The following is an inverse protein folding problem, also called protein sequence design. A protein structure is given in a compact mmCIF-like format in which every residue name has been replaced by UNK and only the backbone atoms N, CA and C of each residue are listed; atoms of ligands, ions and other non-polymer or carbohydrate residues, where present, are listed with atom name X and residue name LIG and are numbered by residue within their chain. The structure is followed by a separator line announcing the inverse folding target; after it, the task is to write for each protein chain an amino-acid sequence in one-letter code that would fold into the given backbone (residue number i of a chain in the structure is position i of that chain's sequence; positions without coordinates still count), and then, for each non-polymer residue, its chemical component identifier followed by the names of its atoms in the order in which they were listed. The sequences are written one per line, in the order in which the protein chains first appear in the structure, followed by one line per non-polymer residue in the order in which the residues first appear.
data_IF_654604425422
#
_entry.id   IF_654604425422
#
_cell.length_a   1.000
_cell.length_b   1.000
_cell.length_c   1.000
_cell.angle_alpha   90.00
_cell.angle_beta   90.00
_cell.angle_gamma   90.00
#
_symmetry.space_group_name_H-M   'P 1'
#
loop_
_entity.id
_entity.type
_entity.pdbx_description
1 polymer ?
#
# COMPACT_ATOMS: atom_id res chain seq x y z
N UNK A 1 -58.76 -11.04 73.94
CA UNK A 1 -59.46 -11.67 73.14
C UNK A 1 -58.00 -12.31 71.81
N UNK A 2 -57.36 -13.32 71.73
CA UNK A 2 -56.41 -13.16 70.93
C UNK A 2 -57.27 -13.88 70.05
N UNK A 3 -56.98 -13.15 68.07
CA UNK A 3 -57.52 -13.50 67.10
C UNK A 3 -56.09 -14.32 66.42
N UNK A 4 -56.56 -15.92 65.84
CA UNK A 4 -55.64 -16.37 64.99
C UNK A 4 -56.04 -16.44 63.96
N UNK A 5 -55.04 -15.58 63.37
CA UNK A 5 -54.57 -15.69 61.39
C UNK A 5 -53.92 -16.82 61.08
N UNK A 6 -54.92 -18.11 60.67
CA UNK A 6 -54.76 -18.87 59.57
C UNK A 6 -53.91 -18.40 58.69
N UNK A 7 -52.82 -18.65 57.77
CA UNK A 7 -52.56 -18.72 56.50
C UNK A 7 -52.26 -20.02 56.10
N UNK A 8 -52.67 -19.66 54.87
CA UNK A 8 -52.75 -20.76 53.61
C UNK A 8 -51.76 -20.88 52.94
N UNK A 9 -50.88 -21.96 52.59
CA UNK A 9 -49.92 -21.73 51.94
C UNK A 9 -50.57 -22.38 50.74
N UNK A 10 -50.40 -22.41 49.47
CA UNK A 10 -50.55 -22.24 48.35
C UNK A 10 -49.26 -22.74 47.54
N UNK A 11 -49.30 -24.25 47.67
CA UNK A 11 -48.12 -24.82 46.96
C UNK A 11 -48.17 -24.68 45.33
N UNK A 12 -47.39 -24.17 44.42
CA UNK A 12 -47.97 -23.83 42.94
C UNK A 12 -46.49 -24.76 42.55
N UNK A 13 -47.02 -25.89 41.85
CA UNK A 13 -46.45 -27.32 41.36
C UNK A 13 -45.90 -26.98 40.17
N UNK A 14 -44.83 -26.03 39.50
CA UNK A 14 -44.04 -25.26 38.18
C UNK A 14 -43.73 -26.50 37.68
N UNK A 15 -44.17 -27.13 36.78
CA UNK A 15 -43.77 -28.30 35.64
C UNK A 15 -42.88 -27.58 35.05
N UNK A 16 -41.68 -27.44 35.10
CA UNK A 16 -40.52 -27.02 34.04
C UNK A 16 -40.46 -28.29 32.60
N UNK A 17 -41.40 -28.03 31.65
CA UNK A 17 -41.20 -29.00 30.92
C UNK A 17 -39.41 -28.15 29.91
N UNK A 18 -38.49 -28.90 30.00
CA UNK A 18 -37.38 -28.49 29.24
C UNK A 18 -37.08 -28.82 27.96
N UNK A 19 -37.25 -28.02 26.86
CA UNK A 19 -37.46 -28.01 25.76
C UNK A 19 -36.07 -27.68 25.51
N UNK A 20 -35.70 -29.21 24.82
CA UNK A 20 -34.23 -29.12 24.45
C UNK A 20 -34.26 -28.51 22.65
N UNK A 21 -33.67 -27.41 23.13
CA UNK A 21 -33.31 -26.34 22.21
C UNK A 21 -31.91 -27.13 21.26
N UNK A 22 -31.97 -28.13 20.67
CA UNK A 22 -30.37 -28.31 19.63
C UNK A 22 -30.25 -26.80 18.85
N UNK A 23 -29.27 -26.34 20.08
CA UNK A 23 -28.53 -25.52 18.65
C UNK A 23 -28.01 -26.10 17.86
N UNK A 24 -28.06 -25.66 16.80
CA UNK A 24 -27.10 -26.39 15.70
C UNK A 24 -25.58 -25.29 15.98
N UNK A 25 -24.41 -26.25 16.23
CA UNK A 25 -23.28 -25.71 16.65
C UNK A 25 -23.15 -24.81 14.92
N UNK A 26 -23.37 -23.60 15.16
CA UNK A 26 -22.84 -23.12 13.88
C UNK A 26 -21.04 -23.78 13.42
N UNK A 27 -21.23 -24.41 11.88
CA UNK A 27 -19.80 -24.46 11.46
C UNK A 27 -18.67 -23.45 12.28
N UNK A 28 -17.91 -23.76 12.71
CA UNK A 28 -16.70 -23.08 13.36
C UNK A 28 -15.57 -22.89 12.53
N UNK A 29 -15.37 -21.27 11.39
CA UNK A 29 -14.87 -21.76 9.98
C UNK A 29 -13.23 -22.06 10.56
N UNK A 30 -13.05 -23.33 9.99
CA UNK A 30 -11.55 -23.90 10.07
C UNK A 30 -10.31 -22.68 9.92
N UNK A 31 -9.95 -22.22 11.01
CA UNK A 31 -8.75 -20.85 10.87
C UNK A 31 -8.09 -21.50 9.61
N UNK A 32 -7.79 -20.92 8.65
CA UNK A 32 -6.53 -21.25 8.12
C UNK A 32 -5.36 -21.18 8.38
N UNK A 33 -4.47 -22.25 8.41
CA UNK A 33 -3.56 -22.66 8.17
C UNK A 33 -2.28 -21.59 7.85
N UNK A 34 -1.53 -21.07 8.82
CA UNK A 34 -0.24 -20.32 7.70
C UNK A 34 0.84 -20.56 8.11
N UNK A 35 2.02 -20.27 6.83
CA UNK A 35 3.38 -20.41 7.46
C UNK A 35 4.05 -18.96 7.20
N UNK A 36 5.06 -18.87 8.33
CA UNK A 36 5.70 -17.52 8.37
C UNK A 36 6.77 -17.46 8.03
N UNK A 37 7.61 -17.08 7.43
CA UNK A 37 8.68 -17.26 6.87
C UNK A 37 9.92 -15.66 6.90
N UNK A 38 10.39 -15.58 7.73
CA UNK A 38 11.44 -14.61 7.99
C UNK A 38 12.77 -14.60 7.59
N UNK A 39 13.15 -13.88 6.90
CA UNK A 39 14.81 -13.20 5.86
C UNK A 39 15.16 -12.22 6.66
N UNK A 40 16.53 -12.00 5.90
CA UNK A 40 17.23 -10.59 6.30
C UNK A 40 16.16 -9.61 5.50
N UNK A 41 15.58 -9.94 4.56
CA UNK A 41 15.62 -9.06 3.07
C UNK A 41 14.29 -9.14 2.60
N UNK A 42 13.16 -10.21 3.70
CA UNK A 42 11.69 -10.24 3.38
C UNK A 42 11.21 -11.03 4.23
N UNK A 43 9.84 -10.70 4.83
CA UNK A 43 8.89 -11.72 5.42
C UNK A 43 8.11 -11.95 4.60
N UNK A 44 7.37 -13.61 4.42
CA UNK A 44 6.07 -14.03 3.69
C UNK A 44 5.50 -14.85 4.57
N UNK A 45 4.20 -14.31 4.72
CA UNK A 45 2.94 -15.20 5.41
C UNK A 45 1.91 -15.42 4.20
N UNK A 46 1.65 -16.87 4.43
CA UNK A 46 1.56 -17.78 3.23
C UNK A 46 0.44 -19.04 3.86
N UNK A 47 -0.94 -18.78 3.42
CA UNK A 47 -1.39 -20.02 3.77
C UNK A 47 -0.76 -21.18 3.34
N UNK A 48 -0.93 -22.39 4.29
CA UNK A 48 -0.86 -23.94 4.31
C UNK A 48 -1.23 -24.43 2.75
N UNK A 49 -2.62 -24.21 2.55
CA UNK A 49 -2.94 -24.56 1.80
C UNK A 49 -3.21 -23.68 0.05
N UNK A 50 -4.91 -24.14 -0.39
CA UNK A 50 -4.55 -22.90 -1.60
C UNK A 50 -4.30 -21.53 -1.09
N UNK A 51 -3.53 -20.57 -2.32
CA UNK A 51 -3.26 -19.37 -2.25
C UNK A 51 -3.88 -18.49 -3.30
N UNK A 52 -4.66 -18.10 -3.25
CA UNK A 52 -5.72 -17.02 -4.00
C UNK A 52 -5.12 -16.28 -4.73
N UNK A 53 -3.78 -15.67 -4.29
CA UNK A 53 -2.90 -14.29 -4.54
C UNK A 53 -1.92 -13.81 -3.93
N UNK A 54 -1.10 -13.64 -4.44
CA UNK A 54 0.11 -13.21 -3.82
C UNK A 54 -0.03 -11.48 -3.69
N UNK A 55 0.11 -11.29 -2.69
CA UNK A 55 0.33 -9.82 -2.20
C UNK A 55 1.65 -9.18 -1.82
N UNK A 56 2.35 -8.45 -2.64
CA UNK A 56 4.00 -8.10 -2.59
C UNK A 56 4.21 -6.98 -2.34
N UNK A 57 4.60 -6.31 -1.05
CA UNK A 57 4.29 -4.88 -0.57
C UNK A 57 5.91 -4.11 -0.50
N UNK A 58 6.07 -3.06 -0.59
CA UNK A 58 7.21 -2.26 -0.44
C UNK A 58 6.85 -0.82 0.51
N UNK A 59 7.44 -0.83 1.71
CA UNK A 59 7.35 0.06 2.42
C UNK A 59 7.97 1.71 2.30
N UNK A 60 7.70 2.60 2.59
CA UNK A 60 8.07 3.69 1.92
C UNK A 60 9.72 3.88 3.34
N UNK A 61 10.39 4.99 3.18
CA UNK A 61 11.46 5.29 3.58
C UNK A 61 10.89 5.93 5.31
N UNK A 62 11.75 4.92 6.00
CA UNK A 62 12.74 3.47 6.28
C UNK A 62 12.11 2.88 6.90
N UNK A 63 10.34 2.33 6.25
CA UNK A 63 10.23 1.33 6.46
C UNK A 63 10.76 0.01 6.47
N UNK A 64 10.37 -1.24 7.59
CA UNK A 64 10.86 -2.25 6.70
C UNK A 64 9.25 -3.36 7.29
N UNK A 65 9.42 -4.51 6.84
CA UNK A 65 8.01 -5.30 7.33
C UNK A 65 7.73 -5.11 8.48
N UNK A 66 8.23 -4.80 9.78
CA UNK A 66 7.67 -4.85 10.67
C UNK A 66 6.52 -3.91 11.31
N UNK A 67 7.07 -2.11 10.14
CA UNK A 67 6.63 -0.90 10.41
C UNK A 67 5.17 -1.30 9.44
N UNK A 68 5.72 -2.24 7.90
CA UNK A 68 4.59 -2.41 7.21
C UNK A 68 3.20 -2.82 7.44
N UNK A 69 3.52 -4.41 8.90
CA UNK A 69 2.87 -4.67 9.38
C UNK A 69 1.99 -3.95 10.30
N UNK A 70 2.88 -3.07 11.39
CA UNK A 70 1.82 -2.42 12.13
C UNK A 70 1.42 -1.01 11.55
N UNK A 71 1.76 -0.66 10.66
CA UNK A 71 1.11 0.54 9.70
C UNK A 71 -0.36 0.31 9.32
N UNK A 72 -0.01 -0.80 8.37
CA UNK A 72 -0.95 -1.03 7.47
C UNK A 72 -2.02 -2.35 7.74
N UNK A 73 -1.44 -2.76 8.99
CA UNK A 73 -2.74 -3.90 9.58
C UNK A 73 -3.39 -4.76 8.63
N UNK A 74 -3.18 -5.12 7.32
CA UNK A 74 -3.86 -6.17 6.54
C UNK A 74 -3.80 -7.45 6.48
N UNK A 75 -2.60 -7.98 7.09
CA UNK A 75 -2.66 -9.46 7.32
C UNK A 75 -3.57 -10.54 7.49
N UNK A 76 -4.16 -9.91 8.76
CA UNK A 76 -5.59 -10.65 9.23
C UNK A 76 -6.61 -10.76 8.12
N UNK A 77 -6.63 -9.66 7.65
CA UNK A 77 -8.00 -9.76 6.06
C UNK A 77 -7.38 -10.62 5.12
N UNK A 78 -6.14 -10.19 4.97
CA UNK A 78 -5.36 -11.60 3.80
C UNK A 78 -5.60 -12.68 3.94
N UNK A 79 -5.01 -13.22 5.52
CA UNK A 79 -5.07 -14.77 6.00
C UNK A 79 -6.64 -14.89 6.06
N UNK A 80 -7.73 -14.34 6.22
CA UNK A 80 -8.92 -14.58 6.00
C UNK A 80 -9.37 -15.09 4.94
N UNK A 81 -8.79 -14.48 3.87
CA UNK A 81 -9.30 -14.72 2.24
C UNK A 81 -7.80 -15.75 1.28
N UNK A 82 -6.99 -16.36 2.08
CA UNK A 82 -6.67 -17.16 1.52
C UNK A 82 -5.46 -16.63 0.44
N UNK A 83 -4.88 -15.32 0.73
CA UNK A 83 -3.95 -14.78 -0.04
C UNK A 83 -2.44 -14.67 0.66
N UNK A 84 -1.28 -14.61 0.31
CA UNK A 84 -0.24 -14.68 0.42
C UNK A 84 0.37 -13.16 0.45
N UNK A 85 1.42 -13.00 2.01
CA UNK A 85 1.86 -11.33 1.68
C UNK A 85 3.16 -11.91 1.87
N UNK A 86 4.01 -10.80 0.59
CA UNK A 86 5.30 -10.95 0.72
C UNK A 86 5.40 -9.52 0.99
N UNK A 87 5.99 -9.52 2.46
CA UNK A 87 6.53 -7.90 2.95
C UNK A 87 8.14 -7.98 2.36
N UNK A 88 8.51 -7.21 1.70
CA UNK A 88 9.60 -6.19 1.35
C UNK A 88 10.87 -5.51 1.89
N UNK A 89 12.09 -5.60 2.66
CA UNK A 89 12.69 -5.02 3.05
C UNK A 89 13.50 -3.97 2.22
N UNK A 90 13.22 -4.22 0.91
CA UNK A 90 13.67 -3.38 -0.26
C UNK A 90 13.10 -2.22 -0.54
N UNK A 91 13.04 -0.88 0.58
CA UNK A 91 11.94 0.21 0.96
C UNK A 91 12.93 1.32 0.67
N UNK A 92 14.10 2.04 0.18
CA UNK A 92 14.59 3.50 0.72
C UNK A 92 14.61 3.77 -1.06
N UNK A 93 13.92 3.81 -1.68
CA UNK A 93 14.43 3.94 -3.37
C UNK A 93 13.17 4.92 -3.99
N UNK A 94 13.53 6.00 -4.47
CA UNK A 94 12.63 6.90 -5.64
C UNK A 94 12.42 7.25 -6.43
N UNK A 95 13.85 6.38 -6.91
CA UNK A 95 14.02 5.42 -8.45
C UNK A 95 14.65 4.11 -8.14
N UNK A 96 15.03 3.29 -9.85
CA UNK A 96 15.67 2.36 -9.69
C UNK A 96 16.19 2.08 -10.82
N UNK A 97 17.09 1.97 -10.56
CA UNK A 97 18.55 1.83 -11.79
C UNK A 97 18.30 0.87 -12.26
N UNK A 98 18.81 0.51 -14.13
CA UNK A 98 18.09 -0.88 -14.82
C UNK A 98 18.85 -2.20 -13.83
N UNK A 99 20.03 -2.22 -13.66
CA UNK A 99 20.73 -3.35 -13.15
C UNK A 99 19.79 -3.25 -11.37
N UNK A 100 19.58 -2.26 -10.57
CA UNK A 100 18.55 -2.36 -9.32
C UNK A 100 17.26 -3.44 -9.75
N UNK A 101 16.70 -3.09 -11.12
CA UNK A 101 15.01 -3.56 -11.40
C UNK A 101 15.54 -5.18 -11.89
N UNK A 102 16.65 -5.33 -12.63
CA UNK A 102 17.22 -6.53 -12.54
C UNK A 102 17.29 -7.58 -11.10
N UNK A 103 18.03 -6.90 -10.86
CA UNK A 103 18.36 -7.59 -9.52
C UNK A 103 17.25 -8.02 -8.09
N UNK A 104 16.34 -6.85 -8.62
CA UNK A 104 15.37 -6.85 -7.29
C UNK A 104 13.91 -7.94 -8.09
N UNK A 105 14.21 -7.68 -9.89
CA UNK A 105 13.24 -9.14 -10.26
C UNK A 105 13.53 -10.42 -10.10
N UNK A 106 14.72 -10.47 -10.37
CA UNK A 106 15.72 -11.82 -10.06
C UNK A 106 15.31 -12.24 -8.48
N UNK A 107 15.13 -11.33 -7.54
CA UNK A 107 15.21 -11.91 -5.68
C UNK A 107 13.58 -12.35 -5.85
N UNK A 108 12.36 -11.27 -6.63
CA UNK A 108 11.44 -11.54 -6.38
C UNK A 108 11.05 -12.85 -7.22
N UNK A 109 11.29 -13.49 -8.07
CA UNK A 109 11.41 -14.57 -8.96
C UNK A 109 11.62 -15.56 -7.84
N UNK A 110 12.96 -15.97 -7.37
CA UNK A 110 13.71 -16.55 -6.85
C UNK A 110 12.83 -16.77 -5.11
N UNK A 111 12.45 -15.68 -4.65
CA UNK A 111 11.29 -15.95 -3.49
C UNK A 111 9.78 -16.49 -3.94
N UNK A 112 9.66 -16.36 -5.45
CA UNK A 112 8.68 -16.92 -5.79
C UNK A 112 8.49 -18.46 -5.94
N UNK A 113 9.50 -19.08 -6.75
CA UNK A 113 10.09 -20.39 -7.00
C UNK A 113 10.08 -21.05 -5.70
N UNK A 114 11.06 -20.57 -5.03
CA UNK A 114 11.65 -21.15 -3.14
C UNK A 114 10.15 -21.38 -2.78
N UNK A 115 9.75 -20.49 -2.42
CA UNK A 115 8.35 -20.70 -1.84
C UNK A 115 7.00 -21.51 -2.29
N UNK A 116 7.19 -22.05 -3.78
CA UNK A 116 6.11 -22.23 -4.17
C UNK A 116 5.29 -21.57 -4.35
N UNK A 117 4.53 -20.00 -4.82
CA UNK A 117 4.08 -19.33 -4.40
C UNK A 117 3.05 -19.67 -6.19
N UNK A 118 1.72 -19.19 -6.53
CA UNK A 118 1.57 -19.21 -8.10
C UNK A 118 2.01 -17.93 -8.72
N UNK A 119 2.20 -18.42 -9.73
CA UNK A 119 3.18 -17.01 -10.55
C UNK A 119 1.95 -15.83 -11.34
N UNK A 120 0.61 -17.07 -11.13
CA UNK A 120 -0.68 -15.61 -11.39
C UNK A 120 -1.22 -15.43 -10.56
N UNK A 121 -2.32 -14.37 -10.86
CA UNK A 121 -2.90 -13.05 -9.39
C UNK A 121 -1.76 -12.62 -8.52
N UNK A 122 -0.62 -12.07 -9.36
CA UNK A 122 0.23 -11.24 -8.14
C UNK A 122 -0.13 -9.84 -7.96
N UNK A 123 -0.43 -9.57 -7.21
CA UNK A 123 -0.10 -7.68 -7.14
C UNK A 123 0.85 -7.32 -6.18
N UNK A 124 0.81 -6.00 -6.94
CA UNK A 124 2.24 -5.34 -6.06
C UNK A 124 1.90 -3.75 -5.67
N UNK A 125 2.19 -3.64 -4.42
CA UNK A 125 1.52 -2.62 -3.69
C UNK A 125 2.91 -1.62 -3.13
N UNK A 126 2.58 -0.54 -2.88
CA UNK A 126 3.34 0.39 -1.70
C UNK A 126 3.25 1.79 -1.45
N UNK A 127 3.73 2.05 -0.34
CA UNK A 127 3.39 3.14 0.59
C UNK A 127 4.34 3.91 0.14
N UNK A 128 4.56 5.41 -0.03
CA UNK A 128 5.18 6.23 -0.67
C UNK A 128 6.33 6.40 -1.28
N UNK A 129 7.52 5.99 -1.16
CA UNK A 129 8.90 5.66 -1.90
C UNK A 129 8.70 4.14 -2.06
N UNK A 130 7.89 3.23 -1.30
CA UNK A 130 7.63 1.71 -2.32
C UNK A 130 6.53 1.75 -3.28
N UNK A 131 5.93 2.83 -3.79
CA UNK A 131 5.02 3.27 -4.43
C UNK A 131 5.35 2.91 -5.69
N UNK A 132 6.86 3.69 -5.76
CA UNK A 132 7.44 4.26 -7.02
C UNK A 132 8.26 3.20 -7.50
N UNK A 133 8.62 2.04 -6.79
CA UNK A 133 9.44 0.75 -6.61
C UNK A 133 8.10 0.27 -7.32
N UNK A 134 6.91 -0.13 -7.03
CA UNK A 134 6.08 -0.67 -7.08
C UNK A 134 5.42 -1.01 -8.72
N UNK A 135 5.62 0.51 -8.57
CA UNK A 135 5.48 0.74 -10.42
C UNK A 135 6.29 0.55 -11.12
N UNK A 136 7.36 0.70 -10.85
CA UNK A 136 8.82 0.93 -11.60
C UNK A 136 9.43 -0.78 -11.68
N UNK A 137 9.42 -1.28 -10.97
CA UNK A 137 9.03 -3.05 -10.82
C UNK A 137 8.51 -3.66 -11.93
N UNK A 138 6.89 -3.69 -11.45
CA UNK A 138 5.74 -4.07 -12.09
C UNK A 138 6.26 -4.21 -13.94
N UNK A 139 6.71 -2.77 -14.36
CA UNK A 139 6.71 -2.11 -15.75
C UNK A 139 8.06 -2.91 -16.07
N UNK A 140 8.78 -2.96 -15.50
CA UNK A 140 10.16 -4.04 -15.67
C UNK A 140 9.93 -4.98 -15.92
N UNK A 141 9.14 -6.33 -14.74
CA UNK A 141 8.84 -7.47 -14.95
C UNK A 141 8.23 -7.86 -16.00
N UNK A 142 6.81 -7.44 -16.41
CA UNK A 142 5.66 -7.81 -17.54
C UNK A 142 7.47 -7.18 -19.06
N UNK A 143 7.96 -6.10 -19.16
CA UNK A 143 8.99 -5.99 -20.61
C UNK A 143 9.99 -7.12 -20.55
N UNK A 144 10.38 -8.17 -19.39
CA UNK A 144 10.85 -8.70 -19.23
C UNK A 144 10.38 -10.40 -19.01
N UNK A 145 9.95 -10.89 -19.89
CA UNK A 145 9.22 -12.08 -20.01
C UNK A 145 10.06 -13.41 -19.48
N UNK A 146 11.29 -13.43 -18.83
CA UNK A 146 12.30 -14.30 -18.57
C UNK A 146 12.31 -14.62 -17.08
N UNK A 147 11.56 -13.69 -16.29
CA UNK A 147 11.00 -13.66 -14.96
C UNK A 147 9.77 -14.46 -14.84
N UNK A 148 8.92 -14.66 -15.24
CA UNK A 148 7.66 -15.98 -15.20
C UNK A 148 6.50 -15.27 -14.36
N UNK A 149 7.20 -14.02 -13.79
CA UNK A 149 6.07 -12.98 -12.97
C UNK A 149 5.08 -12.31 -13.86
N UNK A 150 4.11 -12.24 -13.89
CA UNK A 150 2.88 -11.50 -14.40
C UNK A 150 2.20 -10.51 -13.30
N UNK A 151 2.46 -9.38 -13.11
CA UNK A 151 1.84 -8.49 -12.27
C UNK A 151 -0.14 -8.23 -12.84
N UNK A 152 -0.87 -8.69 -11.95
CA UNK A 152 -2.32 -8.80 -12.78
C UNK A 152 -2.83 -7.12 -11.90
N UNK A 153 -2.13 -6.77 -10.93
CA UNK A 153 -2.47 -5.15 -10.56
C UNK A 153 -1.33 -4.46 -9.69
N UNK A 154 -0.96 -3.30 -9.80
CA UNK A 154 -0.39 -2.30 -8.70
C UNK A 154 -0.90 -1.35 -8.27
N UNK A 155 -0.55 -0.78 -7.16
CA UNK A 155 -0.99 -0.12 -6.48
C UNK A 155 -0.04 0.93 -5.61
N UNK A 156 -0.62 1.96 -5.45
CA UNK A 156 0.04 2.90 -4.13
C UNK A 156 -0.46 3.46 -3.55
N UNK A 157 0.30 4.12 -2.56
CA UNK A 157 -0.48 4.62 -1.70
C UNK A 157 0.05 6.34 -1.47
N UNK A 158 0.11 7.48 -1.67
CA UNK A 158 0.44 8.69 -1.21
C UNK A 158 2.24 8.44 -1.68
N UNK A 159 2.11 8.32 -3.36
CA UNK A 159 3.80 8.14 -3.42
C UNK A 159 3.95 9.19 -4.19
N UNK A 160 5.72 9.45 -4.04
CA UNK A 160 6.27 10.93 -4.57
C UNK A 160 6.78 10.75 -5.95
N UNK A 161 6.27 9.94 -7.02
CA UNK A 161 6.14 9.47 -8.52
C UNK A 161 6.44 11.00 -9.57
N UNK A 162 6.59 11.95 -9.01
CA UNK A 162 7.45 13.20 -9.87
C UNK A 162 8.58 13.80 -9.03
N UNK A 163 10.10 12.93 -9.73
CA UNK A 163 11.16 13.46 -9.29
C UNK A 163 11.66 15.06 -9.39
N UNK A 164 11.11 15.63 -10.32
CA UNK A 164 10.92 17.24 -10.61
C UNK A 164 10.39 17.45 -9.81
N UNK A 165 9.42 17.52 -9.29
CA UNK A 165 8.39 18.00 -8.00
C UNK A 165 8.76 18.05 -7.25
N UNK A 166 9.37 16.54 -6.59
CA UNK A 166 10.43 16.66 -5.90
C UNK A 166 11.62 17.54 -4.99
N UNK A 167 12.33 17.58 -6.29
CA UNK A 167 13.43 18.47 -6.23
C UNK A 167 12.68 19.94 -5.89
N UNK A 168 11.83 20.56 -6.81
CA UNK A 168 11.74 21.82 -6.59
C UNK A 168 10.62 22.04 -5.74
N UNK A 169 10.08 21.22 -4.80
CA UNK A 169 9.10 21.27 -3.60
C UNK A 169 10.30 21.29 -2.21
N UNK A 170 11.07 20.68 -2.57
CA UNK A 170 12.48 20.27 -1.44
C UNK A 170 13.04 22.18 -1.37
N UNK A 171 13.41 22.70 -2.46
CA UNK A 171 13.47 24.48 -3.03
C UNK A 171 12.58 25.18 -2.06
N UNK A 172 11.30 25.05 -2.31
CA UNK A 172 10.71 25.73 -1.72
C UNK A 172 10.61 25.81 -0.19
N UNK A 173 10.79 24.45 0.36
CA UNK A 173 10.72 24.03 1.38
C UNK A 173 11.73 24.57 2.48
N UNK A 174 13.41 24.56 1.90
CA UNK A 174 14.55 25.72 2.60
C UNK A 174 14.29 26.92 2.17
N UNK A 175 13.54 27.60 1.31
CA UNK A 175 13.02 28.97 1.39
C UNK A 175 12.36 29.59 2.46
N UNK A 176 10.74 28.45 2.44
CA UNK A 176 10.15 28.92 3.74
C UNK A 176 10.94 28.44 5.13
N UNK A 177 11.73 28.10 5.46
CA UNK A 177 12.32 27.86 6.49
C UNK A 177 11.17 27.57 8.01
N UNK A 178 10.23 26.30 7.32
CA UNK A 178 9.05 26.34 8.34
C UNK A 178 9.21 25.50 9.55
N UNK A 179 10.05 24.09 9.63
CA UNK A 179 10.91 23.25 10.31
C UNK A 179 11.70 22.44 10.01
N UNK A 180 12.85 22.09 11.22
CA UNK A 180 14.29 21.65 10.86
C UNK A 180 13.61 20.60 10.13
N UNK A 181 12.73 19.20 10.49
CA UNK A 181 12.92 17.97 9.74
C UNK A 181 12.06 18.18 8.65
N UNK A 182 11.68 19.05 8.51
CA UNK A 182 11.19 19.73 6.56
C UNK A 182 12.52 20.17 5.93
N UNK A 183 13.30 20.92 6.33
CA UNK A 183 14.39 21.51 5.80
C UNK A 183 15.79 20.48 5.59
N UNK A 184 15.98 19.66 6.60
CA UNK A 184 16.79 18.39 6.66
C UNK A 184 16.42 17.16 6.22
N UNK A 185 15.27 17.19 5.40
CA UNK A 185 14.94 16.76 4.62
C UNK A 185 14.97 17.07 3.35
N UNK A 186 14.57 17.91 2.85
CA UNK A 186 15.05 18.81 1.64
C UNK A 186 15.99 18.85 1.43
N UNK A 187 16.95 19.38 1.92
CA UNK A 187 19.08 19.31 2.04
C UNK A 187 19.01 18.13 1.42
N UNK A 188 18.74 16.92 1.83
CA UNK A 188 19.18 15.28 1.58
C UNK A 188 18.43 15.55 0.50
N UNK A 189 16.92 15.48 -0.32
CA UNK A 189 16.69 15.51 -1.26
C UNK A 189 17.32 16.21 -2.73
N UNK A 190 17.65 17.44 -2.01
CA UNK A 190 18.67 18.30 -2.90
C UNK A 190 19.59 17.23 -3.81
N UNK A 191 20.15 16.95 -2.77
CA UNK A 191 21.61 16.59 -2.68
C UNK A 191 21.83 15.59 -3.33
N UNK A 192 20.36 14.22 -2.63
CA UNK A 192 20.73 13.24 -3.69
C UNK A 192 20.34 13.33 -5.05
N UNK A 193 18.76 14.20 -5.57
CA UNK A 193 18.52 14.24 -6.79
C UNK A 193 19.75 15.33 -7.79
N UNK A 194 20.11 16.15 -6.76
CA UNK A 194 21.15 16.85 -7.55
C UNK A 194 22.14 16.61 -8.41
N UNK A 195 22.95 14.88 -7.58
CA UNK A 195 24.35 14.71 -7.82
C UNK A 195 23.64 13.48 -8.70
N UNK A 196 22.99 13.01 -8.74
CA UNK A 196 22.48 11.90 -9.50
C UNK A 196 22.10 12.59 -11.27
N UNK A 197 21.14 13.52 -11.05
CA UNK A 197 20.06 14.14 -12.28
C UNK A 197 21.07 15.63 -12.65
N UNK A 198 21.40 16.45 -11.39
CA UNK A 198 21.37 17.37 -11.83
C UNK A 198 20.23 18.39 -11.55
N UNK A 199 20.39 19.61 -11.86
CA UNK A 199 19.15 20.70 -11.96
C UNK A 199 18.16 20.23 -12.92
N UNK A 200 16.82 20.04 -12.46
CA UNK A 200 15.92 19.77 -13.59
C UNK A 200 15.54 20.70 -14.56
N UNK A 201 15.73 21.77 -14.52
CA UNK A 201 15.57 23.20 -16.05
C UNK A 201 16.58 22.85 -16.84
N UNK A 202 17.93 21.92 -16.58
CA UNK A 202 19.09 22.01 -17.52
C UNK A 202 18.78 20.57 -17.90
N UNK A 203 18.60 19.66 -17.15
CA UNK A 203 18.43 17.85 -17.20
C UNK A 203 17.46 17.32 -17.38
N UNK A 204 16.07 17.82 -18.03
CA UNK A 204 14.90 16.93 -17.32
C UNK A 204 14.86 15.76 -18.21
N UNK A 205 15.43 15.68 -19.36
CA UNK A 205 15.51 13.94 -19.69
C UNK A 205 16.18 13.09 -18.62
N UNK A 206 17.22 13.42 -17.83
CA UNK A 206 17.56 12.13 -16.88
C UNK A 206 16.51 11.92 -15.73
N UNK A 207 15.75 13.17 -15.21
CA UNK A 207 14.44 12.81 -14.39
C UNK A 207 13.45 12.11 -15.00
N UNK A 208 13.13 12.29 -16.36
CA UNK A 208 12.12 11.27 -17.20
C UNK A 208 12.16 10.00 -17.29
N UNK A 209 13.68 9.45 -17.34
CA UNK A 209 14.64 8.06 -17.77
C UNK A 209 14.55 7.14 -16.22
N UNK A 210 14.12 8.00 -15.10
CA UNK A 210 14.23 7.75 -14.11
C UNK A 210 12.88 8.06 -12.71
N UNK A 211 12.16 8.62 -13.00
CA UNK A 211 10.88 9.20 -12.53
C UNK A 211 9.76 7.93 -12.85
N UNK A 212 8.71 7.52 -12.27
CA UNK A 212 7.51 7.17 -12.59
C UNK A 212 6.79 8.00 -13.54
N UNK A 213 6.55 9.59 -13.16
CA UNK A 213 6.00 10.43 -13.50
C UNK A 213 6.66 11.73 -13.64
N UNK A 214 6.59 12.80 -14.94
CA UNK A 214 7.02 14.01 -15.29
C UNK A 214 5.99 14.33 -15.61
N UNK A 215 5.12 15.81 -14.53
CA UNK A 215 4.01 16.36 -14.91
C UNK A 215 4.29 17.34 -15.77
N UNK A 216 5.29 18.19 -15.21
CA UNK A 216 5.48 18.98 -16.52
C UNK A 216 5.77 19.07 -18.04
N UNK A 217 6.27 17.75 -18.60
CA UNK A 217 6.54 17.34 -20.28
C UNK A 217 5.23 15.83 -20.19
N UNK A 218 4.32 15.84 -19.42
CA UNK A 218 3.13 14.38 -19.33
C UNK A 218 4.06 13.55 -19.78
N UNK A 219 5.27 12.98 -19.30
CA UNK A 219 6.17 11.58 -19.30
C UNK A 219 5.84 10.84 -18.31
N UNK A 220 5.07 9.28 -19.13
CA UNK A 220 4.92 8.16 -18.49
C UNK A 220 5.98 6.82 -19.17
N UNK A 221 7.18 7.29 -19.21
CA UNK A 221 7.77 6.61 -20.33
C UNK A 221 8.07 5.19 -20.06
N UNK A 222 7.87 5.34 -18.64
CA UNK A 222 8.67 4.02 -17.46
C UNK A 222 7.40 3.33 -16.95
N UNK A 223 5.77 3.09 -17.49
CA UNK A 223 5.05 2.86 -17.46
C UNK A 223 4.39 2.06 -18.44
N UNK A 224 5.09 1.96 -19.54
CA UNK A 224 4.90 1.70 -20.80
C UNK A 224 3.88 0.20 -20.98
N UNK A 225 4.54 -0.67 -20.19
CA UNK A 225 4.10 -2.11 -20.03
C UNK A 225 3.12 -2.53 -19.01
N UNK A 226 2.24 -1.41 -18.31
CA UNK A 226 1.49 -1.59 -17.46
C UNK A 226 -0.14 -0.94 -18.35
N UNK A 227 -0.21 -1.30 -19.78
CA UNK A 227 -1.25 -0.51 -20.17
C UNK A 227 -2.68 -1.34 -19.88
N UNK A 228 -2.15 -3.10 -19.88
CA UNK A 228 -3.16 -3.86 -19.40
C UNK A 228 -3.34 -4.33 -17.76
N UNK A 229 -2.28 -4.04 -17.22
CA UNK A 229 -2.13 -4.12 -15.98
C UNK A 229 -3.47 -3.51 -14.73
N UNK A 230 -4.51 -3.51 -14.02
CA UNK A 230 -5.05 -2.57 -13.35
C UNK A 230 -4.20 -2.00 -12.31
N UNK A 231 -4.54 -0.53 -12.06
CA UNK A 231 -3.58 0.51 -11.49
C UNK A 231 -4.55 0.82 -10.75
N UNK A 232 -4.47 1.47 -8.95
CA UNK A 232 -4.98 1.58 -7.91
C UNK A 232 -4.04 2.85 -7.93
N UNK A 233 -4.48 4.06 -7.46
CA UNK A 233 -3.55 5.16 -6.78
C UNK A 233 -4.20 5.89 -6.08
N UNK A 234 -3.95 5.42 -4.53
CA UNK A 234 -4.36 6.05 -3.52
C UNK A 234 -4.10 7.41 -3.14
N UNK A 235 -4.54 7.91 -2.69
CA UNK A 235 -3.96 9.79 -1.73
C UNK A 235 -5.34 10.12 -1.16
N UNK A 236 -4.83 11.13 -0.13
CA UNK A 236 -5.61 11.93 0.53
C UNK A 236 -4.99 13.38 0.39
N UNK A 237 -5.85 14.15 -0.48
CA UNK A 237 -5.17 15.32 -0.80
C UNK A 237 -6.02 16.16 0.63
N UNK A 238 -5.75 16.47 1.73
CA UNK A 238 -6.04 17.23 3.18
C UNK A 238 -5.19 18.34 2.69
N UNK A 239 -5.85 19.63 1.72
CA UNK A 239 -4.43 20.76 2.03
C UNK A 239 -4.85 21.41 2.93
N UNK A 240 -5.68 21.61 4.05
CA UNK A 240 -5.53 22.14 5.48
C UNK A 240 -4.61 21.74 5.88
N UNK A 241 -4.85 20.50 6.18
CA UNK A 241 -3.88 19.44 7.45
C UNK A 241 -2.14 19.89 6.97
N UNK A 242 -1.70 19.97 5.43
CA UNK A 242 -0.29 19.98 4.64
C UNK A 242 -0.07 21.18 4.72
N UNK A 243 -0.99 22.44 4.41
CA UNK A 243 -1.06 23.95 4.76
C UNK A 243 -0.56 24.02 6.15
N UNK A 244 -1.30 23.79 7.10
CA UNK A 244 -1.00 23.99 9.17
C UNK A 244 0.12 23.38 9.32
N UNK A 245 0.39 22.20 9.32
CA UNK A 245 1.81 21.20 9.45
C UNK A 245 3.19 21.19 8.48
N UNK A 246 3.26 21.62 7.25
CA UNK A 246 4.08 21.56 6.42
C UNK A 246 4.35 23.04 5.77
N UNK A 247 3.23 23.98 5.82
CA UNK A 247 3.08 25.05 4.94
C UNK A 247 3.46 24.94 3.41
N UNK A 248 2.94 23.52 3.14
CA UNK A 248 2.99 23.16 1.62
C UNK A 248 1.10 23.55 1.09
N UNK A 249 1.72 24.11 -0.30
CA UNK A 249 0.48 24.05 -1.36
C UNK A 249 0.33 22.85 -2.24
N UNK A 250 -1.41 22.93 -2.34
CA UNK A 250 -1.43 21.61 -2.93
C UNK A 250 -0.53 20.89 -4.13
N UNK A 251 0.04 21.96 -4.94
CA UNK A 251 1.06 21.75 -5.95
C UNK A 251 2.37 21.07 -5.66
N UNK A 252 2.51 20.70 -4.09
CA UNK A 252 3.79 20.48 -3.56
C UNK A 252 3.60 19.18 -3.07
N UNK A 253 2.09 18.34 -2.79
CA UNK A 253 1.41 17.07 -2.21
C UNK A 253 1.48 16.35 -3.46
N UNK A 254 1.68 15.10 -2.78
CA UNK A 254 1.77 13.70 -3.92
C UNK A 254 0.25 13.98 -4.67
N UNK A 255 -0.30 14.02 -3.86
CA UNK A 255 -2.13 14.13 -4.37
C UNK A 255 -2.02 14.75 -5.41
N UNK A 256 -1.55 15.97 -6.03
CA UNK A 256 -1.67 16.42 -7.23
C UNK A 256 -0.81 15.46 -8.06
N UNK A 257 0.32 15.65 -8.25
CA UNK A 257 0.97 14.67 -9.28
C UNK A 257 -0.10 12.83 -9.27
N UNK A 258 0.02 12.15 -8.47
CA UNK A 258 -1.09 11.54 -8.72
C UNK A 258 -2.51 11.41 -9.15
N UNK A 259 -2.72 12.45 -8.96
CA UNK A 259 -4.29 12.73 -9.62
C UNK A 259 -3.98 12.84 -11.15
N UNK A 260 -2.83 14.23 -11.74
CA UNK A 260 -1.99 14.19 -12.64
C UNK A 260 -1.68 12.82 -13.41
N UNK A 261 -1.20 11.97 -12.83
CA UNK A 261 -0.85 10.43 -13.51
C UNK A 261 -2.23 9.81 -13.89
N UNK A 262 -3.18 9.50 -12.96
CA UNK A 262 -3.90 9.18 -13.33
C UNK A 262 -4.62 9.82 -14.86
N UNK A 263 -4.77 10.94 -14.52
CA UNK A 263 -5.42 11.37 -15.97
C UNK A 263 -4.61 11.16 -17.17
N UNK A 264 -3.04 11.25 -17.08
CA UNK A 264 -2.23 11.11 -18.38
C UNK A 264 -2.78 9.34 -18.53
N UNK A 265 -2.67 8.78 -17.28
CA UNK A 265 -2.79 7.09 -17.78
C UNK A 265 -4.02 6.75 -18.85
N UNK A 266 -4.90 7.26 -17.91
CA UNK A 266 -6.42 7.34 -18.71
C UNK A 266 -6.28 7.54 -20.44
N UNK A 267 -5.80 9.26 -20.53
CA UNK A 267 -5.71 9.54 -21.80
C UNK A 267 -4.97 9.17 -22.42
N UNK A 268 -3.95 8.36 -22.23
CA UNK A 268 -3.22 7.15 -22.83
C UNK A 268 -3.30 5.94 -23.28
N UNK A 269 -4.96 5.65 -22.73
CA UNK A 269 -5.66 4.24 -22.72
C UNK A 269 -5.11 3.65 -22.13
N UNK A 270 -4.94 3.35 -21.06
CA UNK A 270 -4.88 2.22 -19.54
C UNK A 270 -5.96 1.41 -19.26
N UNK A 271 -5.74 0.46 -19.55
CA UNK A 271 -7.49 -0.15 -19.56
C UNK A 271 -7.86 -0.34 -18.18
N UNK A 272 -7.51 -0.38 -17.24
CA UNK A 272 -7.80 -0.44 -15.73
C UNK A 272 -7.29 0.80 -14.69
N UNK A 273 -7.38 1.92 -14.81
CA UNK A 273 -7.13 3.02 -13.79
C UNK A 273 -8.01 3.78 -12.87
N UNK A 274 -7.74 3.47 -11.45
CA UNK A 274 -8.99 4.29 -10.17
C UNK A 274 -7.84 4.94 -9.48
N UNK A 275 -8.55 6.47 -9.27
CA UNK A 275 -8.41 7.04 -8.73
C UNK A 275 -8.78 7.55 -7.88
N UNK A 276 -8.47 7.22 -6.18
CA UNK A 276 -8.87 6.99 -5.12
C UNK A 276 -8.35 8.06 -4.12
N UNK A 277 -9.37 9.25 -4.02
CA UNK A 277 -8.58 10.27 -2.77
C UNK A 277 -9.57 9.72 -1.95
N UNK A 278 -9.24 9.75 -0.67
CA UNK A 278 -9.54 9.77 0.79
C UNK A 278 -9.66 10.84 1.26
N UNK A 279 -10.80 10.80 2.33
CA UNK A 279 -11.05 11.97 3.17
C UNK A 279 -10.92 11.53 4.58
N UNK A 280 -10.27 11.96 5.49
CA UNK A 280 -10.44 11.90 7.11
C UNK A 280 -9.68 10.39 7.36
N UNK A 281 -9.31 9.77 6.71
CA UNK A 281 -8.82 8.26 6.69
C UNK A 281 -7.30 8.30 6.66
N UNK A 282 -6.29 9.29 6.80
CA UNK A 282 -5.27 9.00 7.22
C UNK A 282 -4.67 9.28 8.30
N UNK A 283 -4.11 7.97 9.38
CA UNK A 283 -3.73 8.22 10.34
C UNK A 283 -2.54 6.95 10.57
N UNK A 284 -1.42 7.19 11.41
CA UNK A 284 -0.97 6.57 12.03
C UNK A 284 -1.16 4.89 12.48
N UNK A 285 -0.38 4.05 13.14
CA UNK A 285 -0.90 3.06 13.80
C UNK A 285 -1.43 3.64 15.41
N UNK A 286 -0.36 4.88 15.82
CA UNK A 286 -0.59 5.27 16.90
C UNK A 286 -2.16 6.23 17.53
N UNK A 287 -2.58 6.11 16.18
CA UNK A 287 -3.51 7.21 16.28
C UNK A 287 -3.55 8.45 15.85
N UNK A 288 -2.30 8.90 15.46
CA UNK A 288 -2.04 10.45 15.04
C UNK A 288 -2.82 10.27 13.75
N UNK A 289 -2.84 12.04 13.38
CA UNK A 289 -3.56 12.03 12.20
C UNK A 289 -2.42 12.56 11.27
N UNK A 290 -2.60 11.76 10.19
CA UNK A 290 -1.61 12.36 9.26
C UNK A 290 -1.91 11.46 7.63
N UNK A 291 -2.11 12.56 6.41
CA UNK A 291 -3.07 12.23 5.50
C UNK A 291 -1.97 11.16 4.29
N UNK A 292 -0.38 11.37 4.73
CA UNK A 292 0.62 10.68 4.13
C UNK A 292 0.30 9.20 5.54
N UNK A 293 -0.56 8.50 5.28
CA UNK A 293 0.00 7.22 5.92
C UNK A 293 -0.75 5.91 4.99
N UNK A 294 -0.66 4.61 5.71
CA UNK A 294 -1.14 3.83 4.99
C UNK A 294 -2.78 3.21 5.22
N UNK A 295 -3.42 3.88 6.34
CA UNK A 295 -4.31 3.93 6.43
C UNK A 295 -5.54 4.68 5.74
N UNK A 296 -5.18 5.42 4.71
CA UNK A 296 -6.20 5.57 3.59
C UNK A 296 -6.37 4.62 2.11
N UNK A 297 -5.76 3.42 2.73
CA UNK A 297 -6.63 1.93 2.04
C UNK A 297 -7.75 1.79 2.75
N UNK A 298 -8.60 1.27 2.22
CA UNK A 298 -9.80 0.39 2.58
C UNK A 298 -9.19 -0.92 2.16
N UNK A 299 -8.59 -1.71 3.33
CA UNK A 299 -8.31 -3.12 3.11
C UNK A 299 -9.27 -4.26 2.56
N UNK A 300 -10.33 -4.15 2.84
CA UNK A 300 -11.57 -5.28 2.39
C UNK A 300 -11.21 -5.06 1.07
N UNK A 301 -11.75 -3.48 0.69
CA UNK A 301 -12.29 -3.06 -1.00
C UNK A 301 -10.81 -3.54 -1.45
N UNK A 302 -9.76 -3.41 -0.99
CA UNK A 302 -8.09 -3.94 -1.76
C UNK A 302 -7.98 -5.59 -1.76
N UNK A 303 -8.82 -6.41 -0.90
CA UNK A 303 -9.09 -7.51 -0.93
C UNK A 303 -9.83 -8.05 -2.06
N UNK A 304 -10.93 -7.63 -2.20
CA UNK A 304 -11.89 -7.89 -3.13
C UNK A 304 -11.52 -7.33 -4.27
N UNK A 305 -10.47 -6.38 -4.56
CA UNK A 305 -9.77 -5.79 -6.05
C UNK A 305 -9.03 -7.20 -6.38
N UNK A 306 -8.09 -7.38 -5.35
CA UNK A 306 -7.11 -8.61 -5.46
C UNK A 306 -7.99 -9.96 -5.77
N UNK A 307 -9.00 -10.45 -5.49
CA UNK A 307 -9.90 -11.44 -5.72
C UNK A 307 -11.10 -11.40 -6.72
N UNK A 308 -10.94 -10.16 -7.43
CA UNK A 308 -12.01 -10.03 -8.51
C UNK A 308 -13.15 -10.03 -7.54
N UNK A 309 -14.12 -9.83 -6.80
CA UNK A 309 -15.31 -10.13 -6.22
C UNK A 309 -15.85 -8.45 -6.28
#
# INVERSE_FOLDING_TARGET
MKKASILLLFFIVVVSCKQNKHEKAQPTAEKIKFTEIIKEDYELHKPSEEIKGVLILFGGYPENADVIKREFQILDIARENSIAELLSNFNQKLWLEKSEKYQLAKKLQDIIIENKLPTENIFVGGFSSGGVVSLLISDFIIGMKQFYIDPKGVFIVDSPIDLTALYKSSEKNIERNFSEPSIQESIWLLEILGNNFGNPKDNIAKYENSAVFTCSTNNISNLKKLKRTKIRLYTEPDTLWWKENRMADYEQMNAFYIKKLSESLIEKGYESVEYIPTIDKGYRANGERHPHSWSIVDKKDLVNWILNK
#
